data_IF_164942292916
#
_entry.id   IF_164942292916
#
_cell.length_a   1.000
_cell.length_b   1.000
_cell.length_c   1.000
_cell.angle_alpha   90.00
_cell.angle_beta   90.00
_cell.angle_gamma   90.00
#
_symmetry.space_group_name_H-M   'P 1'
#
loop_
_entity.id
_entity.type
_entity.pdbx_description
1 polymer ?
#
# COMPACT_ATOMS: atom_id res chain seq x y z
N UNK A 1 -12.34 -13.83 -2.65
CA UNK A 1 -12.07 -12.58 -2.14
C UNK A 1 -13.16 -11.94 -2.20
N UNK A 2 -13.06 -10.28 -1.95
CA UNK A 2 -14.28 -9.85 -2.30
C UNK A 2 -13.48 -8.50 -3.36
N UNK A 3 -13.74 -8.13 -4.58
CA UNK A 3 -13.16 -7.51 -5.53
C UNK A 3 -13.98 -5.85 -5.84
N UNK A 4 -13.57 -5.45 -6.10
CA UNK A 4 -13.90 -4.03 -6.31
C UNK A 4 -13.71 -4.00 -7.88
N UNK A 5 -14.37 -4.03 -8.78
CA UNK A 5 -14.35 -3.44 -10.43
C UNK A 5 -14.44 -2.42 -10.75
N UNK A 6 -13.85 -1.28 -11.30
CA UNK A 6 -14.11 0.28 -11.34
C UNK A 6 -13.34 0.93 -12.63
N UNK A 7 -14.20 1.62 -13.29
CA UNK A 7 -13.37 2.15 -14.61
C UNK A 7 -13.74 3.65 -14.40
N UNK A 8 -12.94 4.86 -14.74
CA UNK A 8 -13.32 5.38 -15.98
C UNK A 8 -13.90 5.49 -17.27
N UNK A 9 -14.76 6.31 -17.75
CA UNK A 9 -15.53 6.15 -19.07
C UNK A 9 -14.41 5.41 -20.15
N UNK A 10 -13.92 6.31 -20.37
CA UNK A 10 -12.72 5.92 -21.34
C UNK A 10 -12.19 4.49 -21.57
N UNK A 11 -12.35 3.68 -20.02
CA UNK A 11 -11.48 3.11 -19.98
C UNK A 11 -12.66 1.99 -19.90
N UNK A 12 -13.60 1.86 -19.59
CA UNK A 12 -14.31 1.11 -19.18
C UNK A 12 -14.75 -0.21 -20.69
N UNK A 13 -14.17 -0.14 -21.81
CA UNK A 13 -13.88 -1.30 -22.80
C UNK A 13 -12.89 -1.79 -22.57
N UNK A 14 -11.69 -1.50 -21.89
CA UNK A 14 -10.55 -2.32 -21.44
C UNK A 14 -10.83 -2.99 -20.73
N UNK A 15 -11.62 -2.41 -19.35
CA UNK A 15 -12.02 -3.07 -18.12
C UNK A 15 -12.90 -4.75 -18.82
N UNK A 16 -13.70 -4.44 -19.40
CA UNK A 16 -14.89 -5.41 -19.87
C UNK A 16 -14.10 -6.31 -20.10
N UNK A 17 -13.01 -5.78 -21.32
CA UNK A 17 -12.19 -7.19 -22.43
C UNK A 17 -10.96 -7.90 -21.48
N UNK A 18 -10.86 -7.21 -20.43
CA UNK A 18 -10.02 -7.43 -19.14
C UNK A 18 -11.19 -8.79 -17.90
N UNK A 19 -11.89 -8.38 -18.03
CA UNK A 19 -12.90 -9.40 -17.05
C UNK A 19 -12.87 -10.45 -18.08
N UNK A 20 -13.49 -9.90 -19.40
CA UNK A 20 -14.15 -10.96 -20.12
C UNK A 20 -12.86 -12.35 -19.88
N UNK A 21 -11.35 -11.71 -20.72
CA UNK A 21 -10.42 -12.78 -20.43
C UNK A 21 -10.20 -13.64 -19.29
N UNK A 22 -10.88 -12.93 -17.79
CA UNK A 22 -10.62 -13.57 -16.39
C UNK A 22 -11.87 -14.04 -16.12
N UNK A 23 -12.98 -14.14 -16.93
CA UNK A 23 -13.88 -14.41 -16.26
C UNK A 23 -14.34 -15.77 -15.82
N UNK A 24 -14.13 -16.33 -15.81
CA UNK A 24 -13.98 -17.83 -14.82
C UNK A 24 -13.35 -17.63 -13.99
N UNK A 25 -12.04 -17.22 -13.51
CA UNK A 25 -11.56 -16.92 -12.34
C UNK A 25 -12.47 -15.82 -11.18
N UNK A 26 -13.09 -14.64 -12.67
CA UNK A 26 -13.90 -14.01 -11.46
C UNK A 26 -14.81 -14.23 -10.35
N UNK A 27 -15.84 -15.65 -11.33
CA UNK A 27 -17.04 -15.93 -11.00
C UNK A 27 -16.74 -16.79 -9.63
N UNK A 28 -15.70 -16.87 -8.86
CA UNK A 28 -15.61 -17.61 -7.93
C UNK A 28 -15.19 -16.54 -6.89
N UNK A 29 -14.97 -15.24 -7.26
CA UNK A 29 -15.40 -13.92 -5.97
C UNK A 29 -16.51 -13.45 -6.00
N UNK A 30 -16.54 -13.11 -5.05
CA UNK A 30 -17.77 -11.79 -4.81
C UNK A 30 -17.49 -10.33 -5.50
N UNK A 31 -17.69 -9.88 -6.53
CA UNK A 31 -17.76 -8.86 -6.93
C UNK A 31 -18.60 -7.36 -7.09
N UNK A 32 -17.96 -6.65 -7.04
CA UNK A 32 -18.44 -5.29 -6.89
C UNK A 32 -18.10 -4.28 -7.87
N UNK A 33 -19.46 -3.66 -8.12
CA UNK A 33 -18.51 -2.18 -9.15
C UNK A 33 -19.51 -1.43 -9.13
N UNK A 34 -19.10 -0.18 -9.73
CA UNK A 34 -19.71 0.77 -9.98
C UNK A 34 -20.92 1.42 -10.97
N UNK A 35 -21.77 1.75 -10.73
CA UNK A 35 -22.93 2.20 -11.58
C UNK A 35 -22.78 1.29 -13.04
N UNK A 36 -22.69 2.09 -14.02
CA UNK A 36 -22.67 1.90 -15.25
C UNK A 36 -22.00 0.69 -15.48
N UNK A 37 -20.56 0.99 -14.99
CA UNK A 37 -20.02 -0.30 -14.67
C UNK A 37 -20.23 -2.09 -14.85
N UNK A 38 -20.91 -2.10 -13.61
CA UNK A 38 -21.31 -3.44 -12.82
C UNK A 38 -22.40 -3.79 -14.08
N UNK A 39 -23.16 -3.19 -14.69
CA UNK A 39 -24.12 -3.32 -15.95
C UNK A 39 -23.33 -4.01 -16.96
N UNK A 40 -22.23 -3.63 -17.34
CA UNK A 40 -21.73 -3.99 -18.40
C UNK A 40 -20.85 -5.41 -17.97
N UNK A 41 -20.36 -5.12 -16.50
CA UNK A 41 -19.73 -6.30 -16.16
C UNK A 41 -20.72 -8.11 -16.17
N UNK A 42 -21.78 -7.71 -16.23
CA UNK A 42 -22.89 -8.58 -15.25
C UNK A 42 -23.47 -9.19 -16.97
N UNK A 43 -22.81 -8.50 -18.28
CA UNK A 43 -22.97 -9.38 -19.33
C UNK A 43 -22.19 -10.34 -19.93
N UNK A 44 -21.30 -10.14 -18.94
CA UNK A 44 -20.12 -11.37 -19.20
C UNK A 44 -20.33 -12.47 -18.90
N UNK A 45 -20.26 -13.55 -20.06
CA UNK A 45 -21.15 -14.90 -20.17
C UNK A 45 -19.46 -15.62 -19.35
N UNK A 46 -20.33 -16.56 -18.46
CA UNK A 46 -19.22 -17.52 -17.39
C UNK A 46 -19.90 -18.61 -17.86
N UNK A 47 -18.87 -19.26 -18.64
CA UNK A 47 -18.79 -21.00 -19.21
C UNK A 47 -18.90 -21.58 -17.69
N UNK A 48 -20.18 -22.74 -17.46
CA UNK A 48 -20.15 -23.79 -16.49
C UNK A 48 -18.89 -24.69 -16.58
N UNK A 49 -18.62 -25.70 -15.73
CA UNK A 49 -17.62 -26.88 -16.02
C UNK A 49 -18.68 -27.74 -17.09
N UNK A 50 -18.48 -28.25 -17.85
CA UNK A 50 -19.35 -29.44 -18.55
C UNK A 50 -19.92 -30.33 -17.97
N UNK A 51 -21.00 -30.68 -17.60
CA UNK A 51 -21.66 -31.55 -17.09
C UNK A 51 -21.26 -32.67 -17.32
N UNK A 52 -21.46 -33.95 -17.25
CA UNK A 52 -21.19 -35.34 -17.65
C UNK A 52 -22.51 -35.70 -18.62
N UNK A 53 -22.23 -36.44 -19.89
CA UNK A 53 -23.08 -36.41 -21.00
C UNK A 53 -24.32 -36.69 -20.98
N UNK A 54 -25.05 -35.86 -21.59
CA UNK A 54 -26.45 -36.22 -21.68
C UNK A 54 -27.72 -35.51 -21.19
N UNK A 55 -27.66 -34.33 -20.37
CA UNK A 55 -28.46 -33.28 -20.13
C UNK A 55 -28.41 -31.64 -20.20
N UNK A 56 -28.51 -31.43 -21.13
CA UNK A 56 -29.23 -29.74 -21.52
C UNK A 56 -28.76 -29.41 -22.88
N UNK A 57 -29.38 -28.50 -23.45
CA UNK A 57 -29.52 -27.46 -24.41
C UNK A 57 -28.38 -26.42 -24.14
N UNK A 58 -27.82 -25.71 -25.03
CA UNK A 58 -26.76 -24.56 -25.37
C UNK A 58 -27.26 -23.72 -24.27
N UNK A 59 -28.05 -23.26 -24.45
CA UNK A 59 -28.59 -21.99 -23.06
C UNK A 59 -28.47 -22.35 -21.72
N UNK A 60 -28.43 -23.05 -21.31
CA UNK A 60 -28.81 -23.52 -19.65
C UNK A 60 -27.48 -23.80 -19.26
N UNK A 61 -26.02 -23.25 -19.92
CA UNK A 61 -24.58 -23.53 -19.37
C UNK A 61 -24.02 -22.28 -19.49
N UNK A 62 -24.71 -20.86 -20.26
CA UNK A 62 -24.15 -19.64 -20.12
C UNK A 62 -24.69 -18.58 -18.51
N UNK A 63 -23.81 -18.51 -17.79
CA UNK A 63 -24.79 -18.12 -16.70
C UNK A 63 -23.62 -16.75 -16.65
N UNK A 64 -24.00 -15.55 -16.18
CA UNK A 64 -23.37 -14.18 -16.27
C UNK A 64 -23.22 -13.89 -15.11
N UNK A 65 -21.76 -12.75 -15.28
CA UNK A 65 -21.13 -12.75 -14.03
C UNK A 65 -21.70 -12.06 -13.28
N UNK A 66 -21.68 -12.19 -12.02
CA UNK A 66 -22.55 -11.91 -10.68
C UNK A 66 -21.69 -10.73 -10.29
N UNK A 67 -22.26 -9.73 -10.57
CA UNK A 67 -21.34 -8.16 -9.87
C UNK A 67 -22.45 -7.47 -9.07
N UNK A 68 -22.21 -7.11 -8.11
CA UNK A 68 -22.93 -6.20 -7.28
C UNK A 68 -22.96 -4.93 -7.40
N UNK A 69 -23.79 -4.10 -7.70
CA UNK A 69 -23.98 -2.27 -8.40
C UNK A 69 -23.82 -1.81 -6.86
N UNK A 70 -23.23 -0.80 -7.09
CA UNK A 70 -22.62 0.54 -6.27
C UNK A 70 -23.32 1.46 -7.08
N UNK A 71 -23.22 2.69 -6.35
CA UNK A 71 -24.00 3.98 -7.05
C UNK A 71 -23.01 4.19 -8.37
N UNK A 72 -22.52 4.86 -9.35
CA UNK A 72 -21.97 5.83 -10.26
C UNK A 72 -20.70 6.38 -9.64
N UNK A 73 -19.53 6.50 -9.77
CA UNK A 73 -19.08 7.41 -8.99
C UNK A 73 -19.03 9.20 -8.73
N UNK A 74 -19.88 10.12 -9.54
CA UNK A 74 -19.98 10.68 -9.39
C UNK A 74 -21.26 10.89 -8.30
N UNK A 75 -21.87 9.80 -7.92
CA UNK A 75 -22.98 9.79 -7.35
C UNK A 75 -22.85 9.21 -6.07
N UNK A 76 -21.17 8.88 -5.66
CA UNK A 76 -20.57 8.12 -4.40
C UNK A 76 -20.62 6.76 -4.44
N UNK A 77 -20.27 6.26 -5.30
CA UNK A 77 -19.66 5.21 -5.41
C UNK A 77 -18.29 4.24 -5.16
N UNK A 78 -17.63 6.00 -5.18
CA UNK A 78 -16.33 5.83 -5.06
C UNK A 78 -16.04 5.75 -3.16
N UNK A 79 -17.06 6.58 -2.64
CA UNK A 79 -17.12 6.54 -1.19
C UNK A 79 -17.41 5.46 -0.99
N UNK A 80 -18.47 4.76 -1.53
CA UNK A 80 -19.17 3.34 -0.84
C UNK A 80 -17.83 2.26 -1.06
N UNK A 81 -17.19 2.54 -1.75
CA UNK A 81 -16.05 1.16 -1.80
C UNK A 81 -15.36 1.90 -0.65
N UNK A 82 -14.64 3.40 -0.86
CA UNK A 82 -13.96 3.80 0.41
C UNK A 82 -14.67 3.38 1.93
N UNK A 83 -15.69 3.34 2.02
CA UNK A 83 -16.45 2.81 3.23
C UNK A 83 -15.78 1.21 3.39
N UNK A 84 -16.39 0.48 2.41
CA UNK A 84 -16.26 -1.20 2.48
C UNK A 84 -14.45 -1.55 2.79
N UNK A 85 -13.83 -0.61 2.09
CA UNK A 85 -12.41 -0.66 2.40
C UNK A 85 -11.58 -0.61 3.96
N UNK A 86 -12.34 0.63 4.60
CA UNK A 86 -12.47 0.73 5.98
C UNK A 86 -12.90 -0.48 6.92
N UNK A 87 -13.97 -1.01 6.61
CA UNK A 87 -15.04 -2.15 7.25
C UNK A 87 -14.33 -3.13 6.90
N UNK A 88 -12.98 -3.31 5.80
CA UNK A 88 -12.22 -4.41 5.50
C UNK A 88 -13.03 -5.31 4.72
N UNK A 89 -14.19 -5.18 4.17
CA UNK A 89 -15.18 -5.61 3.37
C UNK A 89 -14.57 -5.40 1.73
N UNK A 90 -13.69 -5.09 1.58
CA UNK A 90 -12.83 -5.19 -0.15
C UNK A 90 -11.42 -5.51 0.25
N UNK A 91 -10.95 -6.44 -0.10
CA UNK A 91 -9.59 -7.72 -0.78
C UNK A 91 -9.07 -6.83 -1.65
N UNK A 92 -9.77 -6.45 -2.62
CA UNK A 92 -8.46 -6.59 -3.87
C UNK A 92 -9.39 -5.43 -4.90
N UNK A 93 -9.19 -3.94 -5.17
CA UNK A 93 -9.56 -2.58 -5.55
C UNK A 93 -8.63 -2.90 -7.27
N UNK A 94 -9.87 -3.12 -8.16
CA UNK A 94 -9.23 -2.90 -9.84
C UNK A 94 -10.10 -1.84 -9.93
N UNK A 95 -8.84 -0.81 -10.66
CA UNK A 95 -9.74 0.50 -10.76
C UNK A 95 -8.58 1.33 -11.98
N UNK A 96 -9.40 0.82 -13.54
CA UNK A 96 -8.71 1.32 -14.68
C UNK A 96 -8.46 3.01 -14.99
N UNK A 97 -8.29 3.60 -14.44
CA UNK A 97 -8.25 4.96 -14.28
C UNK A 97 -8.01 5.62 -15.96
N UNK A 98 -8.45 6.46 -15.93
CA UNK A 98 -7.57 7.62 -17.11
C UNK A 98 -7.15 8.60 -16.38
N UNK A 99 -6.03 8.96 -16.47
CA UNK A 99 -5.39 10.41 -15.73
C UNK A 99 -5.33 11.03 -16.83
N UNK A 100 -5.01 10.91 -18.36
CA UNK A 100 -5.45 12.25 -18.95
C UNK A 100 -6.33 13.41 -19.28
N UNK A 101 -7.29 12.82 -19.08
CA UNK A 101 -8.58 13.78 -18.53
C UNK A 101 -8.97 13.88 -16.88
N UNK A 102 -8.50 15.56 -16.54
CA UNK A 102 -9.54 15.77 -15.41
C UNK A 102 -10.96 15.08 -15.19
N UNK A 103 -11.35 14.12 -14.30
CA UNK A 103 -12.56 14.22 -14.15
C UNK A 103 -13.10 15.05 -12.84
N UNK A 104 -13.73 14.96 -13.03
CA UNK A 104 -15.11 16.42 -12.33
C UNK A 104 -14.65 16.05 -10.19
N UNK A 105 -14.34 13.95 -10.56
CA UNK A 105 -14.45 13.67 -9.16
C UNK A 105 -12.87 12.78 -8.63
N UNK A 106 -12.10 14.12 -9.10
CA UNK A 106 -10.18 13.28 -9.44
C UNK A 106 -10.21 13.18 -7.76
N UNK A 107 -10.76 14.06 -6.65
CA UNK A 107 -10.00 14.04 -5.56
C UNK A 107 -10.90 12.84 -4.67
N UNK A 108 -11.95 12.10 -5.15
CA UNK A 108 -12.31 10.86 -4.26
C UNK A 108 -11.70 9.92 -4.84
N UNK A 109 -11.46 9.98 -6.19
CA UNK A 109 -10.21 8.76 -7.02
C UNK A 109 -8.83 8.87 -5.92
N UNK A 110 -8.54 9.91 -5.90
CA UNK A 110 -7.02 10.03 -5.06
C UNK A 110 -7.67 9.75 -3.44
N UNK A 111 -8.66 10.17 -2.84
CA UNK A 111 -9.04 9.78 -1.84
C UNK A 111 -9.50 7.95 -1.16
N UNK A 112 -9.92 7.67 -2.33
CA UNK A 112 -9.92 5.77 -2.54
C UNK A 112 -8.87 5.07 -2.79
N UNK A 113 -7.51 5.97 -3.29
CA UNK A 113 -6.53 4.90 -3.40
C UNK A 113 -5.56 4.85 -2.37
N UNK A 114 -5.80 6.30 -1.72
CA UNK A 114 -5.13 6.65 -0.34
C UNK A 114 -5.68 5.46 0.47
N UNK A 115 -7.13 5.79 0.77
CA UNK A 115 -7.71 4.12 1.61
C UNK A 115 -7.05 2.63 0.99
N UNK A 116 -6.95 2.75 -0.44
CA UNK A 116 -6.59 1.15 -0.06
C UNK A 116 -5.35 0.92 0.04
N UNK A 117 -4.37 2.16 -0.12
CA UNK A 117 -2.94 2.24 0.38
C UNK A 117 -2.67 1.50 1.93
N UNK A 118 -3.51 2.39 2.56
CA UNK A 118 -3.92 2.81 4.24
C UNK A 118 -4.29 1.30 4.52
N UNK A 119 -5.40 0.70 4.31
CA UNK A 119 -5.66 -0.44 4.37
C UNK A 119 -5.06 -1.93 4.08
N UNK A 120 -3.67 -1.33 3.19
CA UNK A 120 -2.86 -2.26 2.80
C UNK A 120 -3.29 -3.26 1.69
N UNK A 121 -4.94 -3.05 0.81
CA UNK A 121 -6.01 -3.61 -0.47
C UNK A 121 -4.84 -3.72 -1.38
N UNK A 122 -4.64 -4.97 -1.71
CA UNK A 122 -4.08 -4.90 -3.25
C UNK A 122 -4.95 -3.93 -4.18
N UNK A 123 -4.30 -3.29 -4.74
CA UNK A 123 -4.81 -2.73 -6.25
C UNK A 123 -4.20 -2.11 -7.08
N UNK A 124 -4.76 -2.23 -8.21
CA UNK A 124 -4.92 -2.28 -9.85
C UNK A 124 -5.07 -0.75 -10.39
N UNK A 125 -4.32 0.30 -10.80
CA UNK A 125 -4.71 0.90 -11.78
C UNK A 125 -4.58 1.22 -13.05
N UNK A 126 -4.25 -0.09 -13.72
CA UNK A 126 -4.11 -0.20 -15.17
C UNK A 126 -4.07 -1.84 -15.30
N UNK A 127 -4.71 -2.11 -16.74
CA UNK A 127 -4.52 -3.08 -16.69
C UNK A 127 -3.20 -4.76 -16.45
N UNK A 128 -2.03 -3.81 -16.71
CA UNK A 128 -0.72 -4.54 -16.23
C UNK A 128 -0.64 -5.07 -14.37
N UNK A 129 -0.93 -4.18 -14.16
CA UNK A 129 -0.91 -4.33 -12.32
C UNK A 129 -1.64 -5.00 -12.13
N UNK A 130 -3.50 -5.17 -12.85
CA UNK A 130 -4.72 -6.19 -12.54
C UNK A 130 -4.19 -7.60 -13.07
N UNK A 131 -3.36 -7.52 -13.82
CA UNK A 131 -2.66 -9.25 -14.48
C UNK A 131 -1.82 -9.18 -13.72
N UNK A 132 -1.02 -8.67 -13.00
CA UNK A 132 -0.02 -9.06 -12.22
C UNK A 132 -0.62 -9.73 -10.87
N UNK A 133 -1.44 -9.18 -10.13
CA UNK A 133 -2.37 -9.48 -9.47
C UNK A 133 -3.30 -10.78 -9.43
N UNK A 134 -3.93 -10.71 -10.48
CA UNK A 134 -4.21 -11.76 -10.85
C UNK A 134 -3.67 -13.02 -11.15
N UNK A 135 -2.45 -12.97 -11.68
CA UNK A 135 -1.48 -14.02 -11.79
C UNK A 135 -1.07 -14.56 -10.43
N UNK A 136 -0.82 -13.75 -9.40
CA UNK A 136 -0.16 -14.06 -7.84
C UNK A 136 -0.69 -15.41 -7.87
N UNK A 137 0.26 -16.20 -7.19
CA UNK A 137 0.08 -17.12 -6.32
C UNK A 137 -0.90 -16.97 -4.88
N UNK A 138 -1.03 -15.84 -4.63
CA UNK A 138 -1.42 -15.38 -3.46
C UNK A 138 -2.97 -14.96 -3.53
N UNK A 139 -3.39 -14.65 -5.03
CA UNK A 139 -4.73 -13.98 -5.34
C UNK A 139 -5.55 -15.69 -4.78
N UNK A 140 -6.58 -14.95 -4.73
CA UNK A 140 -7.85 -16.32 -4.12
C UNK A 140 -7.24 -17.07 -2.99
N UNK A 141 -5.96 -16.94 -2.47
CA UNK A 141 -5.39 -18.04 -1.56
C UNK A 141 -6.47 -17.73 -0.12
N UNK A 142 -7.05 -18.87 0.14
CA UNK A 142 -7.82 -18.46 1.71
C UNK A 142 -7.09 -18.44 2.92
N UNK A 143 -5.57 -19.16 3.29
CA UNK A 143 -4.60 -19.01 3.90
C UNK A 143 -4.18 -17.80 3.80
N UNK A 144 -3.77 -17.18 2.93
CA UNK A 144 -3.18 -15.61 2.48
C UNK A 144 -3.78 -14.51 3.28
N UNK A 145 -3.72 -13.90 4.26
CA UNK A 145 -4.31 -13.23 5.80
C UNK A 145 -3.46 -11.36 5.10
N UNK A 146 -5.07 -10.82 4.79
CA UNK A 146 -3.71 -9.40 4.27
C UNK A 146 -3.48 -8.78 6.40
N UNK A 147 -2.28 -8.05 6.13
CA UNK A 147 -1.75 -7.82 6.87
C UNK A 147 -2.19 -5.81 7.31
N UNK A 148 -2.77 -5.60 8.43
CA UNK A 148 -3.73 -4.53 8.65
C UNK A 148 -2.08 -3.64 9.21
N UNK A 149 -2.29 -2.56 9.01
CA UNK A 149 -0.97 -1.57 9.48
C UNK A 149 -1.80 -1.37 10.87
N UNK A 150 -0.47 -1.76 11.70
CA UNK A 150 -1.06 -1.53 13.30
C UNK A 150 -1.62 -0.29 13.64
N UNK A 151 -0.83 0.64 13.00
CA UNK A 151 -1.03 2.44 13.31
C UNK A 151 -2.51 2.57 13.23
N UNK A 152 -3.46 1.75 12.60
CA UNK A 152 -4.78 1.49 12.49
C UNK A 152 -5.37 1.46 13.57
N UNK A 153 -4.93 0.07 13.87
CA UNK A 153 -5.66 -0.07 15.11
C UNK A 153 -5.27 0.99 16.40
N UNK A 154 -4.21 1.13 16.83
CA UNK A 154 -3.70 2.50 17.66
C UNK A 154 -4.70 3.48 17.65
N UNK A 155 -4.67 3.99 16.09
CA UNK A 155 -5.64 5.32 15.79
C UNK A 155 -7.04 5.37 16.18
N UNK A 156 -8.00 3.88 16.15
CA UNK A 156 -9.21 3.54 16.51
C UNK A 156 -9.66 3.64 17.69
N UNK A 157 -8.49 3.32 18.68
CA UNK A 157 -8.16 3.10 19.86
C UNK A 157 -8.21 4.62 20.62
N UNK A 158 -7.35 5.51 20.50
CA UNK A 158 -6.94 6.46 20.96
C UNK A 158 -8.05 7.12 21.63
N UNK A 159 -9.34 6.94 21.55
CA UNK A 159 -10.69 7.65 21.92
C UNK A 159 -11.09 6.58 23.28
N UNK A 160 -10.76 5.63 23.23
CA UNK A 160 -10.90 4.46 23.98
C UNK A 160 -10.25 4.67 25.43
N UNK A 161 -9.16 4.86 25.30
CA UNK A 161 -8.04 4.98 26.27
C UNK A 161 -8.35 6.37 27.19
N UNK A 162 -8.93 7.24 26.68
CA UNK A 162 -9.20 8.79 26.98
C UNK A 162 -10.55 8.36 27.79
N UNK A 163 -11.51 8.15 27.31
CA UNK A 163 -12.69 7.43 28.27
C UNK A 163 -12.51 6.74 29.77
N UNK A 164 -11.67 5.75 29.50
CA UNK A 164 -11.02 4.83 30.90
C UNK A 164 -9.83 6.08 31.53
N UNK A 165 -9.50 6.30 31.67
CA UNK A 165 -8.72 7.49 32.26
C UNK A 165 -9.39 9.14 32.93
N UNK A 166 -10.68 9.28 31.61
CA UNK A 166 -11.29 10.05 32.62
C UNK A 166 -12.39 10.23 33.26
N UNK A 167 -12.48 9.05 33.20
CA UNK A 167 -13.33 8.15 34.99
C UNK A 167 -12.38 8.40 36.21
N UNK A 168 -11.54 9.02 36.64
CA UNK A 168 -10.53 9.46 37.86
C UNK A 168 -10.40 9.84 38.13
N UNK A 169 -10.83 11.29 37.91
CA UNK A 169 -10.68 12.43 38.32
C UNK A 169 -11.61 13.65 37.56
N UNK A 170 -12.11 14.94 38.43
CA UNK A 170 -13.26 15.84 38.30
C UNK A 170 -12.73 17.53 37.39
N UNK A 171 -12.53 16.92 36.23
CA UNK A 171 -12.06 18.01 35.07
C UNK A 171 -12.24 19.93 35.38
N UNK A 172 -11.47 20.50 35.45
CA UNK A 172 -11.46 21.95 35.31
C UNK A 172 -11.57 21.89 34.07
N UNK A 173 -12.39 22.87 33.69
CA UNK A 173 -12.44 23.81 32.22
C UNK A 173 -11.06 24.48 31.97
N UNK A 174 -10.16 23.82 30.88
CA UNK A 174 -9.34 24.80 30.29
C UNK A 174 -9.48 24.66 28.70
N UNK A 175 -9.06 25.55 28.75
CA UNK A 175 -9.39 25.92 26.76
C UNK A 175 -8.60 24.94 25.81
N UNK A 176 -9.32 24.70 24.39
CA UNK A 176 -9.09 23.78 23.43
C UNK A 176 -7.50 24.56 22.67
N UNK A 177 -6.24 23.71 23.13
CA UNK A 177 -5.00 23.72 23.07
C UNK A 177 -5.00 22.64 21.71
N UNK A 178 -4.31 22.67 20.60
CA UNK A 178 -4.02 21.56 19.56
C UNK A 178 -3.03 20.82 20.04
N UNK A 179 -3.61 19.49 19.22
CA UNK A 179 -3.16 18.31 19.79
C UNK A 179 -1.10 18.31 20.59
N UNK A 180 -0.75 18.31 21.44
CA UNK A 180 0.28 18.20 21.72
C UNK A 180 0.75 16.62 21.78
N UNK A 181 1.66 16.69 20.41
CA UNK A 181 2.34 15.04 20.25
C UNK A 181 3.22 15.06 21.68
N UNK A 182 2.67 13.76 22.04
CA UNK A 182 3.64 13.13 23.50
C UNK A 182 4.93 13.40 23.53
N UNK A 183 5.21 13.93 24.39
CA UNK A 183 6.98 14.21 24.76
C UNK A 183 7.63 13.31 25.28
N UNK A 184 6.61 12.51 26.07
CA UNK A 184 7.85 10.90 26.50
C UNK A 184 8.18 9.86 24.82
N UNK A 185 6.96 10.13 24.35
CA UNK A 185 7.53 9.40 22.48
C UNK A 185 8.75 9.78 21.63
N UNK A 186 9.57 11.01 22.66
CA UNK A 186 10.56 11.67 21.40
C UNK A 186 11.60 11.34 22.14
N UNK A 187 11.60 11.04 23.59
CA UNK A 187 13.10 10.77 24.26
C UNK A 187 13.34 9.23 24.26
N UNK A 188 11.96 8.16 24.27
CA UNK A 188 12.33 6.85 23.76
C UNK A 188 13.03 6.71 22.57
N UNK A 189 12.38 7.49 21.51
CA UNK A 189 12.62 7.38 19.91
C UNK A 189 13.92 7.72 19.84
N UNK A 190 14.48 8.48 20.49
CA UNK A 190 15.69 9.38 21.07
C UNK A 190 17.05 8.29 21.21
N UNK A 191 16.59 7.59 22.17
CA UNK A 191 17.18 6.46 22.74
C UNK A 191 17.18 5.07 22.24
N UNK A 192 16.30 4.68 21.74
CA UNK A 192 16.15 3.83 20.43
C UNK A 192 16.60 4.17 19.06
N UNK A 193 16.89 5.47 18.69
CA UNK A 193 18.02 5.96 17.53
C UNK A 193 19.65 5.35 18.19
N UNK A 194 20.00 6.08 19.57
CA UNK A 194 21.10 6.27 19.96
C UNK A 194 21.28 4.29 19.95
N UNK A 195 20.70 3.85 20.13
CA UNK A 195 21.08 2.00 20.70
C UNK A 195 21.30 1.69 19.17
N UNK A 196 20.25 1.89 18.06
CA UNK A 196 20.83 1.05 16.91
C UNK A 196 22.36 2.07 16.47
N UNK A 197 21.93 3.29 16.08
CA UNK A 197 23.59 3.97 15.94
C UNK A 197 24.86 3.56 16.56
N UNK A 198 24.48 2.80 18.06
CA UNK A 198 26.02 2.39 18.54
C UNK A 198 25.95 0.77 17.84
N UNK A 199 25.25 0.37 17.58
CA UNK A 199 25.34 -1.13 16.78
C UNK A 199 26.14 -0.91 15.48
N UNK A 200 26.02 0.21 14.99
CA UNK A 200 26.67 -0.06 13.65
C UNK A 200 28.28 0.16 13.52
N UNK A 201 29.13 -0.28 12.98
CA UNK A 201 30.48 -0.69 12.62
C UNK A 201 31.19 0.86 12.85
N UNK A 202 32.45 1.01 13.57
CA UNK A 202 33.30 1.89 14.15
C UNK A 202 33.62 2.80 12.49
N UNK A 203 34.58 1.87 11.80
CA UNK A 203 34.87 2.48 9.99
C UNK A 203 33.55 2.94 9.62
N UNK A 204 32.03 2.93 9.73
CA UNK A 204 31.01 3.23 8.97
C UNK A 204 31.16 4.62 9.67
N UNK A 205 30.44 4.80 10.69
CA UNK A 205 30.20 5.61 11.87
C UNK A 205 31.03 6.71 11.39
N UNK A 206 32.17 6.64 11.61
CA UNK A 206 33.61 7.54 11.41
C UNK A 206 33.43 8.34 9.63
N UNK A 207 33.39 7.33 8.70
CA UNK A 207 32.99 8.05 7.11
C UNK A 207 31.87 8.71 7.44
N UNK A 208 30.83 8.31 7.59
CA UNK A 208 29.39 9.10 7.76
C UNK A 208 29.44 10.25 8.24
N UNK A 209 30.39 10.24 9.94
CA UNK A 209 30.76 11.66 10.39
C UNK A 209 31.49 12.43 9.50
N UNK A 210 32.76 12.05 9.17
CA UNK A 210 33.20 12.96 8.14
C UNK A 210 32.94 13.85 6.77
N UNK A 211 32.33 12.60 6.05
CA UNK A 211 31.47 13.19 5.35
C UNK A 211 29.97 14.26 5.67
N UNK A 212 29.44 13.97 6.93
CA UNK A 212 28.91 15.19 7.03
C UNK A 212 29.46 16.35 7.14
N UNK A 213 30.63 16.16 7.74
CA UNK A 213 31.16 17.37 8.45
C UNK A 213 32.00 18.11 7.42
N UNK A 214 32.25 17.56 6.06
CA UNK A 214 32.45 17.74 4.56
C UNK A 214 31.37 18.60 4.19
N UNK A 215 30.04 18.52 4.24
CA UNK A 215 28.71 19.03 3.62
C UNK A 215 28.38 17.73 2.67
N UNK A 216 28.90 16.86 2.44
CA UNK A 216 28.62 15.75 1.92
C UNK A 216 27.59 14.94 1.95
N UNK A 217 26.78 14.33 1.50
CA UNK A 217 25.00 14.32 1.13
C UNK A 217 25.26 12.26 0.78
N UNK A 218 26.41 11.76 0.51
CA UNK A 218 26.65 10.52 0.43
C UNK A 218 28.43 10.41 1.11
N UNK A 219 28.27 8.53 1.30
CA UNK A 219 30.03 8.03 1.50
C UNK A 219 29.52 7.31 1.10
N UNK A 220 31.07 6.57 0.01
CA UNK A 220 31.45 5.40 -0.44
C UNK A 220 32.26 4.58 0.37
N UNK A 221 31.53 3.22 0.20
CA UNK A 221 32.30 1.94 1.16
C UNK A 221 33.19 1.59 0.13
N UNK A 222 34.43 0.97 1.21
CA UNK A 222 35.13 0.32 0.38
C UNK A 222 34.81 -1.30 0.29
N UNK A 223 36.29 -1.71 -0.42
CA UNK A 223 35.84 -2.77 -1.54
C UNK A 223 35.66 -4.04 -0.32
N UNK A 224 36.07 -3.95 0.45
CA UNK A 224 35.99 -4.90 1.87
C UNK A 224 35.00 -4.85 2.47
N UNK A 225 34.56 -3.70 2.44
CA UNK A 225 33.58 -3.25 3.59
C UNK A 225 31.94 -4.10 3.54
N UNK A 226 31.55 -5.23 3.48
CA UNK A 226 30.25 -5.71 3.97
C UNK A 226 29.57 -5.55 4.61
N UNK A 227 28.37 -4.59 4.21
CA UNK A 227 27.36 -4.59 5.55
C UNK A 227 26.13 -5.57 5.57
N UNK A 228 26.08 -6.40 6.64
CA UNK A 228 25.54 -7.30 6.89
C UNK A 228 23.99 -7.04 7.11
N UNK A 229 22.97 -7.84 7.00
CA UNK A 229 21.61 -7.43 6.46
C UNK A 229 20.84 -6.61 7.94
N UNK A 230 21.52 -6.69 8.68
CA UNK A 230 20.92 -6.25 10.36
C UNK A 230 21.57 -5.09 10.13
N UNK A 231 22.76 -4.50 9.75
CA UNK A 231 23.40 -2.99 9.44
C UNK A 231 22.77 -2.53 8.57
N UNK A 232 22.15 -3.07 7.47
CA UNK A 232 21.47 -2.53 6.15
C UNK A 232 19.91 -2.10 6.88
N UNK A 233 19.11 -2.93 7.77
CA UNK A 233 18.26 -2.50 8.13
C UNK A 233 17.82 -1.59 9.54
N UNK A 234 19.00 -1.33 10.11
CA UNK A 234 19.58 -0.60 10.75
C UNK A 234 19.72 0.95 10.47
N UNK A 235 20.48 0.56 9.67
CA UNK A 235 21.07 2.39 8.53
C UNK A 235 19.80 2.90 7.83
N UNK A 236 18.80 1.88 7.32
CA UNK A 236 17.85 2.38 6.84
C UNK A 236 16.81 3.08 7.83
N UNK A 237 16.58 2.22 9.03
CA UNK A 237 15.70 3.05 9.89
C UNK A 237 16.21 4.53 10.38
N UNK A 238 17.51 4.01 10.62
CA UNK A 238 18.18 5.79 11.09
C UNK A 238 18.05 6.97 9.96
N UNK A 239 17.52 6.62 8.84
CA UNK A 239 16.88 7.49 7.77
C UNK A 239 18.16 7.58 6.71
N UNK A 240 19.14 6.32 6.17
CA UNK A 240 19.98 5.88 5.00
C UNK A 240 19.35 5.67 4.01
N UNK A 241 19.59 5.79 3.09
CA UNK A 241 19.92 4.83 1.85
C UNK A 241 21.15 4.63 1.19
N UNK A 242 21.06 3.14 1.14
CA UNK A 242 22.20 2.23 0.89
C UNK A 242 21.68 1.94 -1.04
N UNK A 243 23.00 2.45 -1.64
CA UNK A 243 22.70 2.44 -3.30
C UNK A 243 24.02 1.47 -3.33
N UNK A 244 23.51 0.59 -4.20
CA UNK A 244 24.67 -0.50 -5.05
C UNK A 244 24.77 -0.10 -6.40
N UNK A 245 25.62 0.17 -6.81
CA UNK A 245 26.33 0.65 -8.42
C UNK A 245 27.29 -0.57 -8.68
N UNK A 246 26.10 -1.23 -9.62
CA UNK A 246 26.92 -2.44 -10.68
C UNK A 246 27.80 -1.54 -11.50
N UNK A 247 29.04 -1.39 -11.62
CA UNK A 247 29.80 -1.35 -12.86
C UNK A 247 29.95 -2.58 -13.82
N UNK A 248 29.27 -2.50 -14.65
CA UNK A 248 29.18 -3.36 -16.46
C UNK A 248 30.47 -2.69 -17.13
N UNK A 249 30.90 -1.99 -16.89
CA UNK A 249 32.32 -1.39 -17.74
C UNK A 249 33.06 -1.98 -17.51
N UNK A 250 34.10 -3.11 -18.51
CA UNK A 250 35.65 -3.51 -18.53
C UNK A 250 36.55 -2.15 -18.69
N UNK A 251 37.60 -2.32 -17.87
CA UNK A 251 38.10 -3.42 -16.91
C UNK A 251 37.67 -3.15 -15.48
N UNK A 252 36.90 -2.49 -15.04
CA UNK A 252 36.25 -2.38 -13.78
C UNK A 252 34.97 -2.76 -13.57
N UNK A 253 35.09 -4.43 -13.16
CA UNK A 253 34.87 -5.24 -12.53
C UNK A 253 34.65 -4.74 -10.88
N UNK A 254 33.47 -4.44 -10.40
CA UNK A 254 33.13 -3.93 -9.34
C UNK A 254 31.91 -3.04 -8.65
N UNK A 255 31.37 -3.97 -7.67
CA UNK A 255 30.25 -3.32 -7.62
C UNK A 255 30.91 -2.60 -6.04
N UNK A 256 30.37 -0.90 -6.40
CA UNK A 256 30.26 0.00 -5.56
C UNK A 256 29.23 0.32 -4.49
N UNK A 257 29.34 0.27 -3.15
CA UNK A 257 28.34 0.72 -2.15
C UNK A 257 28.58 1.97 -1.79
N UNK A 258 27.20 2.59 -1.81
CA UNK A 258 27.37 4.29 -1.13
C UNK A 258 25.73 4.01 -0.16
N UNK A 259 26.19 4.80 0.59
CA UNK A 259 25.33 4.86 2.08
C UNK A 259 25.07 6.70 1.57
N UNK A 260 23.76 7.22 1.70
CA UNK A 260 23.09 8.65 0.96
C UNK A 260 22.05 8.82 1.84
N UNK A 261 22.27 10.29 2.14
CA UNK A 261 21.54 10.81 3.87
C UNK A 261 20.82 12.08 2.97
N UNK A 262 19.26 12.56 3.55
CA UNK A 262 19.20 13.78 3.15
C UNK A 262 19.35 14.71 4.31
N UNK A 263 20.12 15.65 3.74
CA UNK A 263 20.47 17.25 4.85
C UNK A 263 19.53 17.36 5.88
N UNK A 264 18.56 17.22 5.56
CA UNK A 264 17.32 17.55 6.81
C UNK A 264 17.25 16.51 7.45
N UNK A 265 17.64 15.01 7.54
CA UNK A 265 17.32 14.27 8.72
C UNK A 265 17.90 14.77 9.85
N UNK A 266 16.71 14.48 10.68
CA UNK A 266 16.41 15.03 11.94
C UNK A 266 17.02 13.99 13.03
N UNK A 267 17.54 12.95 12.53
CA UNK A 267 18.37 12.01 13.66
C UNK A 267 19.52 12.50 13.32
N UNK A 268 20.18 12.90 12.61
CA UNK A 268 21.85 13.51 12.95
C UNK A 268 22.12 14.31 14.21
N UNK A 269 20.63 15.27 14.38
CA UNK A 269 20.74 16.39 15.09
C UNK A 269 20.73 15.79 16.67
N UNK A 270 19.83 14.51 16.44
CA UNK A 270 19.70 13.88 18.23
C UNK A 270 21.02 12.82 18.52
N UNK A 271 21.65 12.92 17.55
CA UNK A 271 23.17 11.48 18.23
C UNK A 271 24.53 12.54 18.80
N UNK A 272 24.41 13.95 18.68
CA UNK A 272 25.11 15.07 19.07
C UNK A 272 25.31 15.54 19.96
N UNK A 273 23.58 15.10 20.42
CA UNK A 273 23.20 15.83 21.79
C UNK A 273 23.76 14.16 23.01
#
# INVERSE_FOLDING_TARGET
MRIALVAHDARKQELVEWCTHNAQTLSKHTLFGTGTTARLLGKIPVMNEPRPEGTATMDEYTMSLKVEPLLSGPLGGDQQIGAMIAEGKIDCLIFFCDNLITQGHQQDVGALVRLASLYNVAFATNRTTADMIMTSPLFGNEDYKRIIPGAIEKYKNRFVEREENTNKEPVKEESVKEPVQDEETKEEKVDEMKRMWEEIPESIKSKIIKAREQNMDEVELDKDEELSDREKVLLIRLGYSIITIENTCFPCIGNRRKIKWVNDSKCYNYLQN
#
